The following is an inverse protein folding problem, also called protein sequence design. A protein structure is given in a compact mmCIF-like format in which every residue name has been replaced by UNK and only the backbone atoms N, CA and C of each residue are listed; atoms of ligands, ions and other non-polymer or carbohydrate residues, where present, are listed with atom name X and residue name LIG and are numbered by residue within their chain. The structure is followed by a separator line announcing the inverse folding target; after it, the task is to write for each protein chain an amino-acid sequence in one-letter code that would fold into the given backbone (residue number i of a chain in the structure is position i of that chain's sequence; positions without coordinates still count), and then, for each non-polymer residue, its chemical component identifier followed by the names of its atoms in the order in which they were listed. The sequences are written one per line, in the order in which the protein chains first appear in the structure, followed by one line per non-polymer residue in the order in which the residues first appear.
data_IF_994623247633
#
_entry.id   IF_994623247633
#
_cell.length_a   1.000
_cell.length_b   1.000
_cell.length_c   1.000
_cell.angle_alpha   90.00
_cell.angle_beta   90.00
_cell.angle_gamma   90.00
#
_symmetry.space_group_name_H-M   'P 1'
#
loop_
_entity.id
_entity.type
_entity.pdbx_description
1 polymer ?
#
# COMPACT_ATOMS: atom_id res chain seq x y z
N UNK A 1 8.59 23.37 -13.66
CA UNK A 1 7.84 21.77 -12.68
C UNK A 1 7.20 22.20 -11.10
N UNK A 2 6.03 22.51 -11.04
CA UNK A 2 5.36 22.63 -10.23
C UNK A 2 5.61 21.65 -8.87
N UNK A 3 6.74 22.43 -7.96
CA UNK A 3 6.83 21.99 -6.95
C UNK A 3 5.47 21.64 -6.07
N UNK A 4 5.31 20.72 -5.72
CA UNK A 4 4.25 19.76 -4.92
C UNK A 4 4.41 20.82 -3.64
N UNK A 5 3.35 20.95 -2.91
CA UNK A 5 3.31 22.28 -1.79
C UNK A 5 2.51 21.37 -0.76
N UNK A 6 2.89 21.01 0.28
CA UNK A 6 1.93 20.72 1.59
C UNK A 6 0.74 21.51 1.78
N UNK A 7 -0.58 21.25 1.50
CA UNK A 7 -1.21 22.23 1.88
C UNK A 7 -2.26 21.56 3.35
N UNK A 8 -2.33 23.11 4.26
CA UNK A 8 -3.22 22.70 4.97
C UNK A 8 -4.25 24.19 5.25
N UNK A 9 -5.20 24.02 5.80
CA UNK A 9 -5.93 25.32 6.12
C UNK A 9 -6.29 25.10 7.42
N UNK A 10 -6.64 26.51 8.41
CA UNK A 10 -7.34 26.64 9.59
C UNK A 10 -8.65 27.82 9.37
N UNK A 11 -9.67 27.26 10.37
CA UNK A 11 -10.98 28.02 9.95
C UNK A 11 -10.92 28.79 11.85
N UNK A 12 -10.78 30.22 11.65
CA UNK A 12 -10.66 31.19 12.60
C UNK A 12 -11.67 32.04 12.67
N UNK A 13 -12.56 32.21 14.08
CA UNK A 13 -13.48 32.75 14.78
C UNK A 13 -12.89 34.64 14.85
N UNK A 14 -13.66 35.18 13.51
CA UNK A 14 -13.05 36.62 14.05
C UNK A 14 -13.60 37.10 15.44
N UNK A 15 -14.30 37.04 16.27
CA UNK A 15 -15.15 37.44 17.11
C UNK A 15 -13.82 37.24 18.48
N UNK A 16 -12.79 35.97 18.45
CA UNK A 16 -12.23 35.46 19.65
C UNK A 16 -11.51 35.25 19.24
N UNK A 17 -10.85 34.72 18.16
CA UNK A 17 -9.70 34.25 17.30
C UNK A 17 -9.67 32.66 17.84
N UNK A 18 -10.50 32.42 18.03
CA UNK A 18 -10.57 30.59 18.09
C UNK A 18 -10.16 29.91 16.91
N UNK A 19 -9.24 29.22 16.61
CA UNK A 19 -9.39 27.92 15.61
C UNK A 19 -10.08 26.57 16.20
N UNK A 20 -10.69 26.64 14.83
CA UNK A 20 -12.22 25.74 14.75
C UNK A 20 -10.92 24.33 14.22
N UNK A 21 -10.92 23.47 14.90
CA UNK A 21 -10.15 22.43 14.52
C UNK A 21 -11.47 21.20 13.61
N UNK A 22 -10.81 20.54 12.94
CA UNK A 22 -11.78 19.46 11.90
C UNK A 22 -12.67 20.37 11.33
N UNK A 23 -12.48 21.43 11.05
CA UNK A 23 -14.12 22.21 10.07
C UNK A 23 -13.41 22.49 8.61
N UNK A 24 -12.05 21.76 8.41
CA UNK A 24 -12.09 22.22 7.06
C UNK A 24 -11.12 20.66 6.70
N UNK A 25 -11.20 20.89 5.29
CA UNK A 25 -10.88 19.70 4.56
C UNK A 25 -10.14 20.23 3.42
N UNK A 26 -8.81 19.52 2.61
CA UNK A 26 -8.16 20.08 1.85
C UNK A 26 -8.64 18.78 0.45
N UNK A 27 -8.85 18.99 -0.55
CA UNK A 27 -8.82 18.26 -1.99
C UNK A 27 -8.04 18.22 -2.78
N UNK A 28 -6.85 17.34 -3.20
CA UNK A 28 -6.43 18.08 -4.11
C UNK A 28 -6.83 16.97 -5.44
N UNK A 29 -7.76 17.93 -6.44
CA UNK A 29 -8.43 16.82 -7.43
C UNK A 29 -7.28 16.53 -8.65
N UNK A 30 -8.15 15.65 -9.30
CA UNK A 30 -7.55 15.04 -10.50
C UNK A 30 -8.28 15.64 -11.48
N UNK A 31 -9.03 16.78 -11.15
CA UNK A 31 -9.88 16.90 -12.61
C UNK A 31 -10.05 18.48 -12.25
N UNK A 32 -10.40 19.37 -12.31
CA UNK A 32 -8.69 20.00 -13.23
C UNK A 32 -7.68 20.15 -12.36
N UNK A 33 -6.67 19.52 -13.31
CA UNK A 33 -5.08 19.13 -13.06
C UNK A 33 -4.31 20.45 -11.97
N UNK A 34 -4.08 20.13 -11.04
CA UNK A 34 -3.36 21.30 -10.05
C UNK A 34 -4.48 22.17 -9.57
N UNK A 35 -5.95 21.90 -9.61
CA UNK A 35 -7.34 22.65 -8.59
C UNK A 35 -7.03 22.06 -7.43
N UNK A 36 -6.94 22.35 -6.36
CA UNK A 36 -7.04 22.55 -4.57
C UNK A 36 -8.81 22.93 -4.07
N UNK A 37 -9.38 22.08 -3.91
CA UNK A 37 -10.58 22.37 -3.34
C UNK A 37 -10.73 22.41 -1.95
N UNK A 38 -11.22 23.14 -1.19
CA UNK A 38 -11.10 23.34 0.83
C UNK A 38 -12.69 23.58 0.92
N UNK A 39 -13.11 22.36 1.71
CA UNK A 39 -14.62 22.50 2.59
C UNK A 39 -14.33 23.27 3.75
N UNK A 40 -14.47 24.26 3.84
CA UNK A 40 -15.24 24.77 5.21
C UNK A 40 -16.55 24.83 5.91
N UNK A 41 -16.18 24.13 7.01
CA UNK A 41 -17.84 23.62 7.65
C UNK A 41 -17.94 24.92 8.95
N UNK A 42 -17.74 26.45 8.95
CA UNK A 42 -18.27 26.86 10.07
C UNK A 42 -19.62 26.50 10.99
N UNK A 43 -19.61 26.02 12.28
CA UNK A 43 -21.18 25.34 12.46
C UNK A 43 -22.21 26.64 12.95
N UNK A 44 -21.76 27.85 13.24
CA UNK A 44 -22.52 29.09 13.93
C UNK A 44 -22.34 30.04 13.17
N UNK A 45 -23.16 30.68 13.08
CA UNK A 45 -23.29 32.31 12.28
C UNK A 45 -22.47 32.81 13.04
N UNK A 46 -21.90 33.61 12.09
CA UNK A 46 -20.44 34.29 11.90
C UNK A 46 -19.80 34.93 10.72
N UNK A 47 -18.51 35.40 11.59
CA UNK A 47 -17.12 36.04 10.56
C UNK A 47 -16.30 34.84 10.49
N UNK A 48 -16.04 34.68 9.83
CA UNK A 48 -14.63 33.38 9.83
C UNK A 48 -13.54 34.01 8.90
N UNK A 49 -12.06 33.54 9.33
CA UNK A 49 -11.04 33.76 8.71
C UNK A 49 -10.34 32.34 8.19
N UNK A 50 -10.75 31.83 6.28
CA UNK A 50 -10.47 30.73 6.29
C UNK A 50 -8.59 30.96 5.89
N UNK A 51 -7.51 30.36 6.85
CA UNK A 51 -6.35 31.04 6.28
C UNK A 51 -5.71 29.55 5.42
N UNK A 52 -5.15 29.39 4.58
CA UNK A 52 -4.82 28.46 3.65
C UNK A 52 -3.20 28.57 3.87
N UNK A 53 -2.20 27.56 4.28
CA UNK A 53 -0.92 27.63 4.50
C UNK A 53 -0.55 26.65 3.71
N UNK A 54 1.04 26.58 3.04
CA UNK A 54 1.24 26.08 2.18
C UNK A 54 3.38 25.87 2.29
N UNK A 55 3.61 25.13 2.25
CA UNK A 55 4.84 24.39 2.48
C UNK A 55 5.31 23.46 1.21
N UNK A 56 7.02 23.57 0.97
CA UNK A 56 7.63 23.20 -0.14
C UNK A 56 7.91 21.70 0.31
N UNK A 57 7.56 21.28 1.37
CA UNK A 57 7.35 19.56 1.65
C UNK A 57 6.23 19.80 2.63
N UNK A 58 5.63 18.58 1.73
CA UNK A 58 4.31 18.25 2.40
C UNK A 58 4.38 16.92 3.49
N UNK A 59 5.51 16.64 3.99
CA UNK A 59 6.02 16.20 5.18
C UNK A 59 6.01 16.78 6.46
N UNK A 60 6.50 18.15 6.18
CA UNK A 60 6.74 19.53 7.12
C UNK A 60 5.40 20.33 7.87
N UNK A 61 4.89 20.24 8.98
CA UNK A 61 3.89 21.30 9.37
C UNK A 61 4.48 22.59 9.68
N UNK A 62 5.87 22.17 10.05
CA UNK A 62 6.52 23.96 11.08
C UNK A 62 7.21 24.44 9.81
N UNK A 63 6.90 24.44 8.69
CA UNK A 63 7.48 25.39 7.77
C UNK A 63 6.69 25.58 6.84
N UNK A 64 5.49 25.79 7.15
CA UNK A 64 3.95 25.79 6.29
C UNK A 64 3.92 27.51 6.40
N UNK A 65 3.80 28.13 5.31
CA UNK A 65 3.76 29.94 5.28
C UNK A 65 2.46 30.08 4.72
N UNK A 66 1.54 31.28 5.38
CA UNK A 66 0.44 31.55 4.84
C UNK A 66 0.35 31.94 3.53
N UNK A 67 -0.41 31.45 2.63
CA UNK A 67 -0.62 31.48 1.07
C UNK A 67 -1.88 32.44 0.90
N UNK A 68 -3.06 32.34 1.56
CA UNK A 68 -3.86 33.21 1.40
C UNK A 68 -4.70 33.30 2.60
N UNK A 69 -5.94 34.24 2.95
CA UNK A 69 -6.98 34.39 3.41
C UNK A 69 -7.75 34.89 3.48
N UNK A 70 -9.14 33.96 3.34
CA UNK A 70 -10.58 34.72 2.62
C UNK A 70 -10.96 34.65 4.55
N UNK A 71 -12.08 36.01 4.44
CA UNK A 71 -13.36 36.13 5.42
C UNK A 71 -14.29 35.69 5.06
N UNK A 72 -14.69 34.71 5.68
CA UNK A 72 -15.71 34.04 5.20
C UNK A 72 -17.02 34.34 6.34
N UNK A 73 -18.02 34.18 5.67
CA UNK A 73 -19.27 34.77 6.12
C UNK A 73 -20.86 33.72 6.42
N UNK A 74 -20.50 33.31 7.68
CA UNK A 74 -21.72 32.65 7.86
C UNK A 74 -22.72 32.97 8.59
N UNK A 75 -23.72 32.99 7.62
CA UNK A 75 -25.25 33.91 7.87
C UNK A 75 -26.73 33.03 8.81
N UNK A 76 -26.29 31.88 9.10
CA UNK A 76 -27.44 30.45 8.94
C UNK A 76 -26.47 29.55 10.11
N UNK A 77 -27.32 28.60 11.06
CA UNK A 77 -26.47 27.74 12.10
C UNK A 77 -26.12 27.11 10.59
N UNK A 78 -24.91 26.96 10.47
CA UNK A 78 -24.99 25.36 9.78
C UNK A 78 -24.26 24.67 10.74
N UNK A 79 -25.32 23.80 10.73
CA UNK A 79 -25.58 22.29 11.60
C UNK A 79 -25.15 21.63 10.10
N UNK A 80 -23.93 22.20 9.48
CA UNK A 80 -23.80 21.03 8.23
C UNK A 80 -23.16 19.53 8.64
N UNK A 81 -23.94 18.74 7.97
CA UNK A 81 -24.15 17.65 8.01
C UNK A 81 -22.17 16.97 8.60
N UNK A 82 -21.00 17.69 8.26
CA UNK A 82 -19.86 17.59 9.04
C UNK A 82 -19.75 17.77 10.67
N UNK A 83 -20.41 19.12 10.74
CA UNK A 83 -20.25 19.27 12.21
C UNK A 83 -21.16 18.10 13.38
N UNK A 84 -22.24 17.94 12.57
CA UNK A 84 -23.77 16.75 13.18
C UNK A 84 -22.80 15.45 12.69
N UNK A 85 -21.75 14.81 12.09
CA UNK A 85 -21.29 13.61 12.26
C UNK A 85 -19.51 13.59 13.17
N UNK A 86 -19.25 14.48 13.56
CA UNK A 86 -17.99 14.40 14.46
C UNK A 86 -17.20 15.62 13.43
N UNK A 87 -15.92 16.06 14.32
CA UNK A 87 -14.70 16.53 13.55
C UNK A 87 -14.23 15.80 12.34
N UNK A 88 -13.73 16.15 11.34
CA UNK A 88 -13.38 15.67 9.79
C UNK A 88 -12.13 15.55 10.85
N UNK A 89 -11.46 14.19 10.36
CA UNK A 89 -9.87 13.63 10.94
C UNK A 89 -8.79 14.58 10.55
N UNK A 90 -8.11 14.90 10.77
CA UNK A 90 -7.07 16.37 11.09
C UNK A 90 -6.29 15.50 10.27
N UNK A 91 -5.82 15.18 9.09
CA UNK A 91 -5.75 15.40 7.87
C UNK A 91 -4.73 16.59 7.53
N UNK A 92 -3.96 16.54 6.68
CA UNK A 92 -3.08 17.75 6.18
C UNK A 92 -4.08 17.80 4.78
N UNK A 93 -4.29 16.76 3.86
CA UNK A 93 -4.81 16.81 2.51
C UNK A 93 -5.33 15.48 2.50
N UNK A 94 -6.61 15.54 1.53
CA UNK A 94 -6.98 14.27 0.64
C UNK A 94 -6.51 14.36 -0.61
N UNK A 95 -5.79 13.22 -1.16
CA UNK A 95 -5.71 13.21 -2.53
C UNK A 95 -4.41 12.62 -2.88
N UNK A 96 -3.82 12.67 -4.14
CA UNK A 96 -2.24 12.14 -4.79
C UNK A 96 -1.20 13.27 -4.06
N UNK A 97 -0.07 12.63 -3.68
CA UNK A 97 1.02 12.81 -3.44
C UNK A 97 1.87 13.32 -4.80
N UNK A 98 3.24 13.81 -4.30
CA UNK A 98 4.27 13.77 -5.47
C UNK A 98 4.57 12.59 -5.70
N UNK A 99 4.69 11.31 -4.93
CA UNK A 99 5.04 9.94 -4.71
C UNK A 99 4.07 9.28 -6.05
N UNK A 100 2.79 9.78 -6.02
CA UNK A 100 1.76 8.69 -6.87
C UNK A 100 2.51 9.71 -8.33
N UNK A 101 2.94 10.54 -9.06
CA UNK A 101 3.11 10.77 -9.84
C UNK A 101 4.48 9.87 -9.93
N UNK A 102 5.74 9.55 -9.54
CA UNK A 102 6.87 9.44 -9.42
C UNK A 102 6.87 7.79 -9.79
N UNK A 103 6.17 7.33 -8.85
CA UNK A 103 5.83 5.81 -8.84
C UNK A 103 4.78 5.22 -9.67
N UNK A 104 3.65 6.04 -10.61
CA UNK A 104 2.73 5.96 -11.45
C UNK A 104 1.94 5.22 -11.33
N UNK A 105 0.99 5.49 -9.89
CA UNK A 105 0.14 5.16 -9.28
C UNK A 105 -0.65 6.02 -9.02
N UNK A 106 -2.15 6.51 -10.14
CA UNK A 106 -3.01 7.03 -9.96
C UNK A 106 -4.69 6.53 -9.97
N UNK A 107 -5.58 6.83 -9.12
CA UNK A 107 -6.82 6.91 -8.86
C UNK A 107 -7.46 7.11 -10.40
N UNK A 108 -8.58 6.83 -10.87
CA UNK A 108 -8.88 6.71 -12.33
C UNK A 108 -10.59 6.94 -11.73
N UNK A 109 -11.25 8.16 -12.95
CA UNK A 109 -12.88 7.95 -12.89
C UNK A 109 -12.91 6.72 -13.33
N UNK A 110 -13.46 5.79 -12.74
CA UNK A 110 -14.16 4.85 -13.26
C UNK A 110 -15.13 4.20 -12.22
N UNK A 111 -16.45 3.85 -12.55
CA UNK A 111 -17.50 2.63 -11.85
C UNK A 111 -18.55 3.88 -10.73
N UNK A 112 -18.46 3.45 -9.71
CA UNK A 112 -19.20 3.94 -8.85
C UNK A 112 -18.73 4.85 -7.53
N UNK A 113 -17.53 4.49 -7.67
CA UNK A 113 -16.80 5.44 -6.93
C UNK A 113 -16.06 6.71 -7.91
N UNK A 114 -16.64 7.92 -7.07
CA UNK A 114 -16.45 9.35 -7.29
C UNK A 114 -15.66 9.29 -8.41
N UNK A 115 -16.36 10.70 -9.42
CA UNK A 115 -15.56 11.49 -10.16
C UNK A 115 -14.07 11.73 -10.34
N UNK A 116 -12.91 10.61 -10.18
CA UNK A 116 -11.59 10.88 -9.84
C UNK A 116 -11.32 11.87 -7.67
N UNK A 117 -12.39 11.64 -7.00
CA UNK A 117 -12.18 12.81 -5.67
C UNK A 117 -11.66 11.83 -4.79
N UNK A 118 -11.26 12.42 -3.80
CA UNK A 118 -10.34 11.86 -2.72
C UNK A 118 -11.57 11.90 -1.87
N UNK A 119 -12.76 12.46 -1.45
CA UNK A 119 -13.67 12.23 -0.30
C UNK A 119 -14.62 11.46 -1.40
N UNK A 120 -14.96 10.53 -0.50
CA UNK A 120 -16.25 9.13 -1.07
C UNK A 120 -16.69 9.33 -0.01
N UNK A 121 -18.25 9.46 -0.64
CA UNK A 121 -19.54 9.25 0.20
C UNK A 121 -20.30 7.86 -0.43
N UNK A 122 -19.76 6.92 0.84
CA UNK A 122 -20.65 5.69 0.43
C UNK A 122 -22.07 5.57 1.17
N UNK A 123 -22.70 5.24 0.34
CA UNK A 123 -23.85 4.82 1.18
C UNK A 123 -24.52 3.54 0.73
N UNK A 124 -23.71 2.41 0.04
CA UNK A 124 -24.28 1.33 -0.22
C UNK A 124 -23.60 -0.09 0.26
N UNK A 125 -24.41 -1.28 0.70
CA UNK A 125 -24.02 -2.23 1.91
C UNK A 125 -22.79 -2.61 1.08
N UNK A 126 -22.47 -2.85 -0.29
CA UNK A 126 -21.46 -3.57 -1.21
C UNK A 126 -20.24 -3.21 -0.83
N UNK A 127 -19.13 -4.19 -0.97
CA UNK A 127 -17.95 -3.41 -0.75
C UNK A 127 -17.70 -2.22 -1.92
N UNK A 128 -17.00 -1.24 -1.33
CA UNK A 128 -16.36 0.15 -1.82
C UNK A 128 -15.44 -0.13 -3.07
N UNK A 129 -15.47 -0.13 -4.27
CA UNK A 129 -14.62 -0.46 -5.32
C UNK A 129 -13.52 1.02 -5.58
N UNK A 130 -12.29 0.87 -5.41
CA UNK A 130 -11.82 2.30 -5.55
C UNK A 130 -10.90 1.81 -6.77
N UNK A 131 -11.11 2.48 -8.38
CA UNK A 131 -10.37 2.08 -9.23
C UNK A 131 -8.88 2.25 -9.09
N UNK A 132 -7.63 2.03 -9.25
CA UNK A 132 -6.12 2.50 -9.96
C UNK A 132 -5.94 2.25 -10.75
N UNK A 133 -5.05 2.46 -11.45
CA UNK A 133 -3.77 2.93 -12.90
C UNK A 133 -2.40 2.50 -11.53
N UNK A 134 -1.71 1.16 -11.81
CA UNK A 134 -0.56 1.06 -10.98
C UNK A 134 0.40 0.42 -11.79
N UNK A 135 1.29 1.20 -12.47
CA UNK A 135 2.71 0.69 -12.50
C UNK A 135 3.00 -0.54 -12.24
N UNK A 136 3.83 -1.09 -13.04
CA UNK A 136 4.36 -2.59 -12.81
C UNK A 136 6.07 -1.94 -11.84
N UNK A 137 6.33 -3.37 -11.45
CA UNK A 137 7.55 -2.87 -10.66
C UNK A 137 7.37 -2.56 -9.67
N UNK A 138 5.86 -2.62 -8.98
CA UNK A 138 5.69 -1.52 -7.47
C UNK A 138 5.78 -2.89 -6.31
N UNK A 139 6.10 -2.18 -5.10
CA UNK A 139 5.63 -2.86 -3.72
C UNK A 139 4.46 -2.00 -3.41
N UNK A 140 3.16 -2.43 -2.39
CA UNK A 140 2.16 -1.76 -2.24
C UNK A 140 1.88 -1.86 -1.06
N UNK A 141 1.63 -1.13 -0.03
CA UNK A 141 0.79 -1.70 1.23
C UNK A 141 -0.33 -0.09 1.06
N UNK A 142 -1.35 -0.58 2.39
CA UNK A 142 -1.83 -0.20 2.55
C UNK A 142 -2.50 0.22 3.77
N UNK A 143 -2.60 1.31 4.73
CA UNK A 143 -3.52 1.60 5.99
C UNK A 143 -4.96 2.06 5.53
N UNK A 144 -6.01 1.56 6.29
CA UNK A 144 -7.13 1.88 6.81
C UNK A 144 -7.65 1.64 8.55
N UNK A 145 -8.05 3.15 8.57
CA UNK A 145 -8.51 3.53 9.94
C UNK A 145 -9.52 4.14 9.79
N UNK A 146 -10.31 3.23 10.71
CA UNK A 146 -12.11 3.74 10.86
C UNK A 146 -11.84 4.95 12.47
N UNK A 147 -13.17 6.32 11.98
CA UNK A 147 -12.91 7.25 13.11
C UNK A 147 -14.44 6.68 13.44
N UNK A 148 -14.73 7.34 14.74
CA UNK A 148 -16.27 7.04 15.09
C UNK A 148 -16.78 8.62 15.01
N UNK A 149 -18.09 8.10 14.85
CA UNK A 149 -18.78 9.43 14.41
C UNK A 149 -18.87 9.88 15.66
N UNK A 150 -17.96 10.65 16.56
CA UNK A 150 -17.29 11.92 17.01
C UNK A 150 -15.75 12.33 16.59
N UNK A 151 -15.40 11.50 16.25
CA UNK A 151 -14.06 11.35 15.88
C UNK A 151 -12.99 11.20 17.02
N UNK A 152 -13.43 10.49 18.42
CA UNK A 152 -12.15 10.10 19.58
C UNK A 152 -11.65 8.61 19.55
N UNK A 153 -12.47 7.71 18.40
CA UNK A 153 -11.69 6.12 18.44
C UNK A 153 -11.13 6.17 16.80
N UNK A 154 -9.75 5.88 16.87
CA UNK A 154 -9.58 5.29 16.02
C UNK A 154 -9.26 3.87 15.61
N UNK A 155 -9.49 3.14 15.11
CA UNK A 155 -9.57 1.32 14.92
C UNK A 155 -9.09 1.15 13.66
N UNK A 156 -7.68 0.20 13.77
CA UNK A 156 -6.71 0.12 12.54
C UNK A 156 -7.84 -1.33 11.93
N UNK A 157 -7.95 -0.81 10.97
CA UNK A 157 -9.05 -2.08 9.89
C UNK A 157 -8.57 -2.10 8.59
N UNK A 158 -7.47 -2.14 8.49
CA UNK A 158 -6.59 -2.87 7.36
C UNK A 158 -6.78 -3.88 6.66
N UNK A 159 -7.40 -4.94 7.79
CA UNK A 159 -8.08 -6.14 6.87
C UNK A 159 -9.24 -6.26 6.29
N UNK A 160 -9.84 -4.98 6.28
CA UNK A 160 -11.11 -4.59 5.31
C UNK A 160 -10.75 -4.11 3.89
N UNK A 161 -9.50 -3.68 3.68
CA UNK A 161 -9.09 -3.28 2.23
C UNK A 161 -8.16 -4.33 1.60
N UNK A 162 -8.78 -4.61 0.79
CA UNK A 162 -7.97 -5.74 -0.37
C UNK A 162 -7.93 -4.92 -1.74
N UNK A 163 -6.87 -5.08 -2.02
CA UNK A 163 -5.77 -4.46 -3.20
C UNK A 163 -6.26 -5.74 -4.57
N UNK A 164 -7.01 -5.46 -5.52
CA UNK A 164 -7.00 -6.65 -6.62
C UNK A 164 -6.72 -6.12 -7.61
N UNK A 165 -6.30 -6.84 -8.57
CA UNK A 165 -6.02 -6.49 -9.90
C UNK A 165 -7.01 -7.13 -10.91
N UNK A 166 -7.03 -6.21 -12.05
CA UNK A 166 -8.06 -6.46 -12.90
C UNK A 166 -7.68 -8.02 -13.64
N UNK A 167 -8.33 -9.30 -13.97
CA UNK A 167 -8.01 -9.67 -14.87
C UNK A 167 -7.58 -9.28 -16.18
N UNK A 168 -6.48 -9.81 -16.53
CA UNK A 168 -6.03 -9.32 -17.74
C UNK A 168 -7.26 -9.60 -18.84
N UNK A 169 -7.70 -9.00 -19.28
CA UNK A 169 -8.59 -9.08 -20.32
C UNK A 169 -7.46 -8.40 -21.53
N UNK A 170 -6.95 -9.41 -21.82
CA UNK A 170 -6.33 -8.57 -23.36
C UNK A 170 -7.76 -7.22 -24.42
N UNK A 171 -7.90 -6.47 -22.89
CA UNK A 171 -7.05 -4.94 -24.47
C UNK A 171 -6.19 -5.25 -24.90
N UNK A 172 -5.84 -5.36 -26.29
CA UNK A 172 -4.96 -5.03 -27.18
C UNK A 172 -4.92 -3.65 -26.47
N UNK A 173 -2.90 -3.36 -25.94
CA UNK A 173 -2.62 -2.05 -25.82
C UNK A 173 -2.60 -1.55 -27.57
N UNK A 174 -4.02 -1.03 -27.53
CA UNK A 174 -4.67 -0.09 -28.78
C UNK A 174 -3.85 1.03 -28.03
N UNK A 175 -2.89 1.52 -28.67
CA UNK A 175 -1.96 2.67 -28.50
C UNK A 175 -3.02 4.03 -28.22
N UNK A 176 -4.44 3.59 -28.31
CA UNK A 176 -5.06 4.98 -28.64
C UNK A 176 -5.52 5.35 -27.27
N UNK A 177 -5.37 4.75 -25.90
CA UNK A 177 -5.57 5.10 -24.61
C UNK A 177 -4.38 5.42 -23.76
N UNK A 178 -4.21 6.58 -23.08
CA UNK A 178 -2.50 6.71 -22.32
C UNK A 178 -2.93 5.81 -20.71
N UNK A 179 -2.11 5.39 -20.50
CA UNK A 179 -1.54 4.39 -19.14
C UNK A 179 -2.57 5.06 -17.92
N UNK A 180 -2.75 6.34 -17.91
CA UNK A 180 -3.72 6.91 -16.76
C UNK A 180 -5.10 6.95 -17.04
N UNK A 181 -5.44 6.19 -18.37
CA UNK A 181 -6.61 6.36 -18.72
C UNK A 181 -7.92 5.21 -18.00
N UNK A 182 -6.92 4.17 -17.63
CA UNK A 182 -8.21 3.48 -17.43
C UNK A 182 -7.37 2.68 -16.08
N UNK A 183 -8.45 2.16 -15.48
CA UNK A 183 -7.91 0.98 -14.02
C UNK A 183 -7.60 -0.03 -14.79
N UNK A 184 -6.25 -0.53 -14.26
CA UNK A 184 -5.91 -2.25 -13.81
C UNK A 184 -5.70 -3.05 -12.42
N UNK A 185 -6.30 -2.03 -11.57
CA UNK A 185 -6.62 -2.62 -10.19
C UNK A 185 -7.97 -1.76 -9.28
N UNK A 186 -8.23 -2.44 -8.18
CA UNK A 186 -9.35 -2.12 -7.37
C UNK A 186 -8.82 -2.55 -6.00
N UNK A 187 -8.97 -1.18 -5.07
CA UNK A 187 -9.24 -1.26 -3.63
C UNK A 187 -10.41 -1.93 -3.46
N UNK A 188 -10.79 -2.89 -2.87
CA UNK A 188 -11.89 -3.18 -2.57
C UNK A 188 -11.78 -3.22 -1.01
N UNK A 189 -12.78 -2.53 -0.60
CA UNK A 189 -12.97 -1.83 0.47
C UNK A 189 -14.24 -1.99 1.73
N UNK A 190 -14.11 -2.90 2.03
CA UNK A 190 -15.94 -3.44 3.54
C UNK A 190 -15.80 -2.37 4.63
N UNK A 191 -16.54 -1.68 4.76
CA UNK A 191 -17.07 -0.87 5.41
C UNK A 191 -18.03 -1.03 6.69
N UNK A 192 -17.54 -2.19 8.06
CA UNK A 192 -18.01 -2.82 8.90
C UNK A 192 -19.01 -1.76 9.55
N UNK A 193 -18.53 -0.68 9.57
CA UNK A 193 -19.65 -0.01 10.88
C UNK A 193 -20.15 1.79 10.19
N UNK A 194 -20.79 2.31 10.50
CA UNK A 194 -20.79 3.72 9.77
C UNK A 194 -20.44 4.65 10.55
N UNK A 195 -19.15 4.92 10.03
CA UNK A 195 -17.79 5.80 10.58
C UNK A 195 -16.83 6.74 9.05
N UNK A 196 -16.13 7.22 9.56
CA UNK A 196 -15.14 7.92 8.39
C UNK A 196 -13.83 7.22 8.23
N UNK A 197 -13.45 6.10 7.36
CA UNK A 197 -12.51 5.64 7.20
C UNK A 197 -11.38 6.62 6.10
N UNK A 198 -10.31 6.43 6.43
CA UNK A 198 -8.93 6.87 5.95
C UNK A 198 -8.48 5.69 5.25
N UNK A 199 -8.06 5.86 4.10
CA UNK A 199 -7.36 4.84 3.50
C UNK A 199 -6.18 5.76 3.02
N UNK A 200 -4.81 5.49 3.30
CA UNK A 200 -3.31 5.65 2.69
C UNK A 200 -2.79 4.90 2.24
N UNK A 201 -2.87 5.00 0.91
CA UNK A 201 -1.86 4.18 -0.02
C UNK A 201 0.02 4.78 0.12
N UNK A 202 0.38 3.35 0.31
CA UNK A 202 2.40 3.93 0.17
C UNK A 202 2.61 2.92 -1.31
N UNK A 203 3.36 2.81 -1.83
CA UNK A 203 4.31 2.82 -2.63
C UNK A 203 5.61 2.72 -2.62
N UNK A 204 6.67 1.53 -3.43
CA UNK A 204 8.03 1.66 -3.47
C UNK A 204 8.10 0.80 -4.54
N UNK A 205 9.31 1.18 -5.37
CA UNK A 205 10.04 0.57 -6.77
C UNK A 205 10.61 -0.46 -6.11
N UNK A 206 10.25 -1.67 -6.78
CA UNK A 206 11.25 -2.99 -6.36
C UNK A 206 12.90 -2.81 -6.99
N UNK A 207 13.05 -1.67 -7.83
CA UNK A 207 14.75 -1.67 -8.12
C UNK A 207 15.58 -0.75 -7.04
N UNK A 208 14.29 0.07 -6.46
CA UNK A 208 15.12 1.07 -5.35
C UNK A 208 15.98 0.71 -4.30
N UNK A 209 16.99 0.00 -4.93
CA UNK A 209 17.64 -0.75 -3.50
C UNK A 209 18.17 -0.05 -2.30
N UNK A 210 18.50 1.72 -2.38
CA UNK A 210 18.67 2.34 -1.49
C UNK A 210 17.52 2.87 -0.52
N UNK A 211 16.51 2.52 -0.63
CA UNK A 211 15.48 3.26 -0.07
C UNK A 211 14.78 2.10 0.98
N UNK A 212 15.00 2.27 2.05
CA UNK A 212 14.26 1.65 3.72
C UNK A 212 12.78 1.94 3.62
N UNK A 213 12.34 2.89 3.12
CA UNK A 213 11.08 3.56 3.39
C UNK A 213 9.91 3.98 1.92
N UNK A 214 8.39 3.18 2.28
CA UNK A 214 7.83 2.98 1.71
C UNK A 214 6.98 5.22 1.30
N UNK A 215 6.84 5.41 -0.05
CA UNK A 215 5.93 6.85 -0.07
C UNK A 215 4.81 6.78 0.24
N UNK A 216 3.92 7.20 0.75
CA UNK A 216 2.49 7.65 0.48
C UNK A 216 2.35 8.18 -0.95
N UNK A 217 1.64 7.74 -1.66
CA UNK A 217 0.88 8.25 -2.75
C UNK A 217 -0.24 8.24 -2.82
N UNK A 218 -1.30 8.22 -1.91
CA UNK A 218 -2.65 8.77 -2.18
C UNK A 218 -3.27 8.43 -0.80
N UNK A 219 -3.88 9.31 -0.14
CA UNK A 219 -5.16 9.87 1.09
C UNK A 219 -6.08 10.08 0.29
N UNK A 220 -7.18 9.11 1.17
CA UNK A 220 -8.42 9.22 0.69
C UNK A 220 -9.40 8.84 1.79
N UNK A 221 -10.90 9.97 2.03
CA UNK A 221 -11.47 9.64 3.09
C UNK A 221 -13.07 9.33 2.52
N UNK A 222 -12.91 8.21 3.24
CA UNK A 222 -14.71 7.67 2.99
C UNK A 222 -15.48 7.57 4.21
N UNK A 223 -16.42 8.55 3.64
CA UNK A 223 -17.97 8.45 4.56
C UNK A 223 -18.97 7.48 4.27
N UNK A 224 -18.70 6.32 5.34
CA UNK A 224 -19.82 5.45 5.09
C UNK A 224 -20.90 5.44 6.20
N UNK A 225 -22.10 5.54 5.35
CA UNK A 225 -23.45 6.16 5.80
C UNK A 225 -24.55 5.42 6.02
N UNK A 226 -24.41 4.19 5.17
CA UNK A 226 -25.21 2.89 5.25
C UNK A 226 -24.58 2.10 5.83
N UNK A 227 -24.51 1.46 6.74
CA UNK A 227 -24.11 -0.31 6.47
C UNK A 227 -24.91 -0.57 7.15
N UNK A 228 -26.20 -0.78 7.02
CA UNK A 228 -26.78 -1.40 8.06
C UNK A 228 -27.07 -3.33 7.32
N UNK A 229 -26.27 -3.65 7.50
CA UNK A 229 -26.44 -5.06 7.08
C UNK A 229 -26.94 -5.96 8.53
N UNK A 230 -27.56 -6.68 8.33
CA UNK A 230 -27.34 -7.84 9.75
C UNK A 230 -26.73 -8.69 9.80
N UNK A 231 -25.92 -8.69 9.08
CA UNK A 231 -24.91 -9.89 8.23
C UNK A 231 -23.06 -9.33 9.35
N UNK A 232 -22.70 -9.96 10.07
CA UNK A 232 -21.60 -9.68 10.41
C UNK A 232 -20.50 -9.60 8.95
N UNK A 233 -19.72 -8.27 8.86
CA UNK A 233 -18.98 -7.09 7.34
C UNK A 233 -17.64 -8.17 7.83
N UNK A 234 -17.01 -9.50 6.93
CA UNK A 234 -15.99 -10.37 7.06
C UNK A 234 -14.53 -9.51 6.73
N UNK A 235 -13.79 -9.57 7.26
CA UNK A 235 -12.40 -9.08 6.59
C UNK A 235 -11.82 -9.85 5.49
N UNK A 236 -11.20 -9.49 4.83
CA UNK A 236 -10.07 -10.07 4.16
C UNK A 236 -8.77 -10.80 4.56
N UNK A 237 -8.39 -11.39 4.09
CA UNK A 237 -6.97 -12.10 4.55
C UNK A 237 -5.84 -10.97 4.54
N UNK A 238 -5.02 -10.82 5.17
CA UNK A 238 -4.06 -10.11 5.44
C UNK A 238 -3.16 -10.04 4.31
N UNK A 239 -3.30 -8.60 3.50
CA UNK A 239 -1.83 -8.88 2.45
C UNK A 239 -0.40 -8.32 2.37
N UNK A 240 0.31 -8.70 2.23
CA UNK A 240 1.79 -7.91 2.49
C UNK A 240 2.45 -7.53 1.14
N UNK A 241 2.83 -6.60 1.06
CA UNK A 241 3.53 -5.66 0.12
C UNK A 241 3.39 -6.36 -1.50
N UNK A 242 4.22 -7.81 -1.43
CA UNK A 242 4.21 -7.97 -2.68
C UNK A 242 2.96 -9.23 -3.25
N UNK A 243 1.71 -8.86 -3.10
CA UNK A 243 0.51 -8.76 -3.19
C UNK A 243 -0.18 -8.20 -4.39
N UNK A 244 0.91 -7.08 -5.25
CA UNK A 244 1.09 -6.73 -6.25
C UNK A 244 0.81 -7.45 -7.18
N UNK A 245 0.20 -7.46 -8.29
CA UNK A 245 -0.18 -8.34 -9.46
C UNK A 245 -1.10 -9.28 -9.37
N UNK A 246 -1.08 -9.47 -8.05
CA UNK A 246 -2.25 -10.56 -8.05
C UNK A 246 -4.11 -10.27 -7.62
N UNK A 247 -4.79 -11.29 -7.82
CA UNK A 247 -6.02 -11.29 -7.44
C UNK A 247 -6.49 -12.43 -6.53
N UNK A 248 -7.04 -12.57 -5.70
CA UNK A 248 -7.91 -13.49 -4.62
C UNK A 248 -9.21 -13.64 -5.26
N UNK A 249 -9.57 -14.93 -5.35
CA UNK A 249 -10.97 -15.52 -6.20
C UNK A 249 -11.37 -16.28 -4.81
N UNK A 250 -10.90 -17.26 -4.07
CA UNK A 250 -11.39 -18.19 -2.86
C UNK A 250 -10.12 -18.20 -1.83
N UNK A 251 -10.52 -18.30 -0.69
CA UNK A 251 -10.89 -17.70 -0.05
C UNK A 251 -11.34 -16.29 0.34
N UNK A 252 -12.20 -15.32 0.73
CA UNK A 252 -11.96 -13.78 0.59
C UNK A 252 -12.34 -13.58 2.37
N UNK A 253 -12.52 -14.23 3.30
CA UNK A 253 -12.25 -14.43 4.39
C UNK A 253 -10.94 -14.14 5.63
N UNK A 254 -11.05 -13.94 6.25
CA UNK A 254 -9.66 -13.78 7.44
C UNK A 254 -9.72 -14.79 7.95
N UNK A 255 -10.72 -14.45 8.45
CA UNK A 255 -11.40 -16.02 9.63
C UNK A 255 -11.79 -17.11 8.56
N UNK A 256 -10.82 -18.35 9.24
CA UNK A 256 -11.23 -20.31 8.17
C UNK A 256 -11.60 -20.84 9.61
N UNK A 257 -12.60 -21.67 9.20
CA UNK A 257 -12.78 -22.43 10.47
C UNK A 257 -11.68 -23.65 10.69
N UNK A 258 -11.32 -24.27 11.28
CA UNK A 258 -10.83 -25.45 11.81
C UNK A 258 -11.36 -26.67 11.23
N UNK A 259 -10.76 -27.55 10.93
CA UNK A 259 -11.50 -29.14 10.66
C UNK A 259 -12.28 -28.93 8.89
N UNK A 260 -11.66 -28.32 8.29
CA UNK A 260 -12.91 -27.93 6.95
C UNK A 260 -11.82 -27.85 5.77
N UNK A 261 -12.53 -28.20 4.64
CA UNK A 261 -11.85 -28.14 3.72
C UNK A 261 -12.47 -26.93 2.64
N UNK A 262 -10.96 -26.17 2.33
CA UNK A 262 -11.31 -24.93 1.84
C UNK A 262 -10.91 -24.84 0.40
N UNK A 263 -11.28 -24.15 -0.59
CA UNK A 263 -10.60 -23.90 -2.26
C UNK A 263 -9.99 -22.67 -1.79
N UNK A 264 -8.94 -22.63 -2.25
CA UNK A 264 -7.63 -22.01 -2.66
C UNK A 264 -8.01 -21.64 -3.78
N UNK A 265 -8.40 -20.51 -4.76
CA UNK A 265 -7.74 -20.33 -5.62
C UNK A 265 -7.38 -18.25 -5.90
N UNK A 266 -5.99 -18.02 -6.81
CA UNK A 266 -6.01 -16.90 -7.00
C UNK A 266 -5.34 -16.66 -7.96
N UNK A 267 -5.25 -15.58 -9.02
CA UNK A 267 -4.26 -15.41 -9.73
C UNK A 267 -2.74 -14.86 -9.01
N UNK A 268 -1.34 -15.37 -9.57
CA UNK A 268 -0.07 -14.87 -8.76
C UNK A 268 0.59 -14.80 -10.03
N UNK A 269 0.53 -14.20 -11.28
CA UNK A 269 1.18 -14.29 -12.48
C UNK A 269 2.66 -14.40 -12.47
N UNK A 270 3.22 -13.55 -11.87
CA UNK A 270 4.39 -13.41 -10.78
C UNK A 270 5.13 -14.79 -10.84
N UNK A 271 4.24 -15.44 -9.69
CA UNK A 271 5.08 -16.49 -9.01
C UNK A 271 5.24 -18.16 -9.74
N UNK A 272 5.93 -18.92 -9.67
CA UNK A 272 6.15 -19.99 -10.63
C UNK A 272 5.96 -21.55 -9.50
N UNK A 273 5.80 -21.26 -8.32
CA UNK A 273 4.93 -21.38 -7.38
C UNK A 273 4.67 -21.48 -6.43
N UNK A 274 3.24 -21.86 -5.99
CA UNK A 274 2.40 -21.39 -4.77
C UNK A 274 2.05 -22.21 -4.26
N UNK A 275 2.43 -22.50 -2.50
CA UNK A 275 1.91 -23.02 -1.47
C UNK A 275 0.57 -22.01 -0.42
N UNK A 276 -0.21 -23.08 0.50
CA UNK A 276 -0.93 -22.61 1.34
C UNK A 276 0.64 -23.18 2.64
N UNK A 277 0.37 -22.75 3.57
CA UNK A 277 1.25 -23.66 4.45
C UNK A 277 0.05 -23.23 5.78
N UNK A 278 -0.18 -23.94 7.21
CA UNK A 278 -0.84 -23.80 7.99
C UNK A 278 0.70 -23.94 9.01
N UNK A 279 -0.05 -22.98 10.09
CA UNK A 279 1.03 -23.39 11.25
C UNK A 279 2.46 -23.14 10.91
N UNK A 280 2.90 -22.69 9.46
CA UNK A 280 4.30 -22.75 9.54
C UNK A 280 5.44 -24.01 9.13
N UNK A 281 4.88 -25.08 9.40
CA UNK A 281 4.63 -26.40 9.51
C UNK A 281 4.31 -27.33 8.19
N UNK A 282 2.85 -27.04 7.54
CA UNK A 282 2.58 -28.11 6.91
C UNK A 282 2.45 -27.08 5.53
N UNK A 283 3.05 -27.59 4.59
CA UNK A 283 3.31 -27.04 3.08
C UNK A 283 2.31 -27.85 1.76
N UNK A 284 0.89 -27.08 1.53
CA UNK A 284 0.25 -27.54 0.24
C UNK A 284 0.74 -26.95 -0.86
N UNK A 285 0.93 -27.62 -1.66
CA UNK A 285 1.08 -26.66 -2.91
C UNK A 285 0.02 -26.51 -3.77
N UNK A 286 -0.50 -25.63 -4.42
CA UNK A 286 -1.09 -25.36 -5.07
C UNK A 286 -0.68 -25.84 -6.73
N UNK A 287 -2.21 -26.33 -7.63
CA UNK A 287 -1.75 -26.58 -8.55
C UNK A 287 -1.90 -25.42 -9.90
N UNK A 288 -0.96 -25.05 -10.92
CA UNK A 288 -1.57 -24.25 -11.37
C UNK A 288 -2.61 -24.48 -12.59
N UNK A 289 -3.15 -23.48 -12.79
CA UNK A 289 -4.56 -23.93 -14.34
C UNK A 289 -4.20 -24.35 -15.75
N UNK A 290 -2.93 -23.82 -15.92
CA UNK A 290 -2.00 -24.15 -17.13
C UNK A 290 -0.52 -23.93 -17.00
N UNK A 291 0.14 -25.24 -17.64
CA UNK A 291 1.25 -25.73 -17.17
C UNK A 291 2.36 -23.95 -17.73
N UNK A 292 3.26 -23.82 -16.78
CA UNK A 292 4.04 -22.54 -16.90
C UNK A 292 5.43 -23.56 -17.78
N UNK A 293 5.05 -22.48 -19.09
CA UNK A 293 5.88 -22.80 -20.51
C UNK A 293 7.82 -21.94 -19.20
N UNK A 294 8.77 -22.54 -19.60
CA UNK A 294 9.82 -21.78 -19.12
C UNK A 294 10.28 -20.39 -20.09
N UNK A 295 9.47 -20.48 -21.25
CA UNK A 295 10.18 -19.92 -22.93
C UNK A 295 8.95 -18.94 -22.54
N UNK A 296 7.65 -18.89 -21.61
CA UNK A 296 6.71 -17.65 -21.85
C UNK A 296 7.10 -17.05 -20.44
N UNK A 297 7.74 -16.75 -19.90
CA UNK A 297 8.16 -15.77 -18.96
C UNK A 297 8.47 -14.48 -19.60
N UNK A 298 8.79 -13.99 -21.03
CA UNK A 298 9.18 -13.01 -21.45
C UNK A 298 8.06 -13.04 -22.48
N UNK A 299 7.25 -13.40 -23.05
CA UNK A 299 6.18 -13.04 -24.25
C UNK A 299 4.81 -12.76 -23.51
N UNK A 300 4.17 -12.03 -23.98
CA UNK A 300 3.22 -11.61 -23.66
C UNK A 300 2.36 -12.37 -24.26
N UNK A 301 2.30 -13.87 -24.57
CA UNK A 301 1.21 -14.59 -25.28
C UNK A 301 0.12 -15.14 -24.59
N UNK A 302 -1.43 -14.96 -24.60
CA UNK A 302 -2.03 -15.72 -25.46
C UNK A 302 -2.96 -16.94 -24.49
N UNK A 303 -3.21 -16.70 -23.16
CA UNK A 303 -4.28 -17.37 -22.27
C UNK A 303 -4.77 -16.93 -21.22
N UNK A 304 -6.31 -17.14 -20.93
CA UNK A 304 -6.91 -16.21 -20.22
C UNK A 304 -6.45 -16.56 -19.01
N UNK A 305 -5.30 -17.78 -18.46
CA UNK A 305 -5.52 -17.99 -16.80
C UNK A 305 -4.02 -18.55 -16.86
N UNK A 306 -3.23 -17.64 -17.42
CA UNK A 306 -1.40 -17.87 -16.63
C UNK A 306 -1.43 -16.98 -15.48
N UNK A 307 -0.60 -17.69 -14.70
CA UNK A 307 -0.36 -17.09 -13.32
C UNK A 307 -1.88 -18.07 -12.93
N UNK A 308 -2.97 -18.34 -12.62
CA UNK A 308 -3.95 -18.98 -11.98
C UNK A 308 -3.71 -20.37 -11.19
N UNK A 309 -3.75 -20.67 -10.02
CA UNK A 309 -3.77 -21.21 -8.98
C UNK A 309 -4.58 -21.84 -8.08
N UNK A 310 -4.54 -23.29 -8.32
CA UNK A 310 -5.86 -23.88 -7.12
C UNK A 310 -5.53 -24.65 -6.52
N UNK A 311 -6.22 -25.24 -5.19
CA UNK A 311 -5.90 -26.08 -4.59
C UNK A 311 -6.68 -26.79 -3.58
N UNK A 312 -7.53 -27.65 -2.62
CA UNK A 312 -8.03 -27.66 -1.81
C UNK A 312 -7.41 -28.18 -0.79
N UNK A 313 -7.43 -27.47 0.19
CA UNK A 313 -6.73 -27.67 1.41
C UNK A 313 -7.55 -27.89 2.63
N UNK A 314 -7.10 -28.82 3.19
CA UNK A 314 -8.11 -29.07 4.66
C UNK A 314 -7.23 -28.03 5.39
N UNK A 315 -7.82 -27.50 6.68
CA UNK A 315 -7.45 -26.57 7.48
C UNK A 315 -6.80 -27.35 8.97
N UNK A 316 -6.77 -28.28 8.91
CA UNK A 316 -6.39 -29.25 10.58
C UNK A 316 -7.33 -28.90 11.63
N UNK A 317 -6.86 -29.75 12.94
CA UNK A 317 -7.93 -29.84 14.15
C UNK A 317 -7.17 -28.45 15.17
N UNK A 318 -6.15 -27.72 14.64
CA UNK A 318 -5.22 -26.88 15.35
C UNK A 318 -5.77 -25.21 14.90
N UNK A 319 -5.57 -24.43 16.30
CA UNK A 319 -6.10 -22.92 15.94
C UNK A 319 -4.56 -22.45 15.72
N UNK A 320 -4.45 -21.01 14.43
CA UNK A 320 -3.56 -20.69 14.78
C UNK A 320 -3.67 -19.67 13.63
N UNK A 321 -2.69 -19.60 12.54
CA UNK A 321 -2.45 -19.21 11.02
C UNK A 321 -2.23 -19.99 10.19
N UNK A 322 -2.77 -19.51 8.66
CA UNK A 322 -2.82 -19.75 7.80
C UNK A 322 -2.09 -18.68 6.71
N UNK A 323 -1.11 -19.51 5.91
CA UNK A 323 -0.80 -18.37 5.16
C UNK A 323 -0.53 -18.84 3.56
N UNK A 324 -0.09 -17.82 2.72
CA UNK A 324 0.19 -18.06 1.19
C UNK A 324 1.10 -17.59 0.85
N UNK A 325 2.13 -18.76 0.76
CA UNK A 325 3.33 -18.22 0.47
C UNK A 325 3.55 -18.21 -1.37
N UNK A 326 3.96 -17.64 -2.15
CA UNK A 326 4.91 -17.89 -3.66
C UNK A 326 5.89 -17.77 -3.83
N UNK A 327 6.49 -18.69 -4.85
CA UNK A 327 8.49 -18.20 -5.07
C UNK A 327 8.44 -17.25 -6.15
N UNK A 328 8.94 -16.43 -6.37
CA UNK A 328 9.48 -15.53 -7.89
C UNK A 328 10.93 -15.46 -8.01
N UNK A 329 11.06 -16.21 -9.14
CA UNK A 329 12.46 -16.52 -9.98
C UNK A 329 13.35 -15.37 -9.92
N UNK A 330 13.19 -14.58 -9.81
CA UNK A 330 13.91 -13.27 -9.51
C UNK A 330 14.43 -12.38 -8.99
N UNK A 331 14.21 -12.62 -7.19
CA UNK A 331 14.12 -11.77 -6.47
C UNK A 331 15.20 -11.82 -5.89
N UNK A 332 16.04 -13.38 -5.99
CA UNK A 332 16.86 -13.47 -5.81
C UNK A 332 18.51 -13.45 -6.38
N UNK A 333 18.47 -12.83 -7.79
CA UNK A 333 19.53 -12.20 -8.15
C UNK A 333 19.51 -11.10 -8.34
N UNK A 334 18.93 -10.20 -7.71
CA UNK A 334 19.24 -8.35 -7.23
C UNK A 334 19.47 -8.71 -5.86
N UNK A 335 19.34 -9.77 -5.09
CA UNK A 335 20.28 -10.06 -3.55
C UNK A 335 21.57 -10.10 -3.44
N UNK A 336 21.92 -11.11 -4.46
CA UNK A 336 23.16 -11.45 -5.33
C UNK A 336 24.01 -10.07 -5.91
N UNK A 337 23.40 -9.59 -6.55
CA UNK A 337 23.95 -8.45 -7.22
C UNK A 337 24.18 -7.29 -5.96
N UNK A 338 23.54 -7.25 -4.89
CA UNK A 338 23.64 -6.42 -4.11
C UNK A 338 24.80 -6.06 -3.07
N UNK A 339 24.57 -7.92 -2.48
CA UNK A 339 25.92 -8.35 -2.30
C UNK A 339 27.37 -8.42 -3.03
N UNK A 340 27.22 -8.86 -3.94
CA UNK A 340 28.22 -8.58 -5.15
C UNK A 340 28.51 -7.08 -4.88
N UNK A 341 28.11 -6.28 -5.33
CA UNK A 341 28.56 -4.34 -5.08
C UNK A 341 29.33 -4.30 -4.07
N UNK A 342 28.20 -4.44 -3.05
CA UNK A 342 29.00 -4.40 -1.45
C UNK A 342 30.29 -4.90 -1.32
N UNK A 343 30.54 -5.83 -1.67
CA UNK A 343 31.84 -6.76 -1.60
C UNK A 343 32.86 -6.16 -2.76
N UNK A 344 32.13 -5.78 -4.05
CA UNK A 344 33.26 -4.97 -4.96
C UNK A 344 34.05 -3.28 -4.28
N UNK A 345 32.56 -3.37 -4.07
CA UNK A 345 33.64 -1.74 -2.92
C UNK A 345 34.64 -1.48 -2.02
N UNK A 346 34.26 -3.19 -1.21
CA UNK A 346 35.53 -2.74 -0.39
C UNK A 346 37.11 -3.32 -1.00
N UNK A 347 36.60 -4.20 -2.10
CA UNK A 347 37.86 -4.83 -3.10
C UNK A 347 38.61 -3.69 -3.80
N UNK A 348 37.68 -2.71 -3.97
CA UNK A 348 37.98 -1.98 -5.18
C UNK A 348 38.91 -0.16 -4.48
N UNK A 349 39.13 -0.33 -3.04
CA UNK A 349 39.55 0.16 -2.30
C UNK A 349 41.29 0.54 -1.83
N UNK A 350 41.44 -0.69 -2.31
CA UNK A 350 42.91 -1.68 -1.95
C UNK A 350 43.84 -1.30 -3.06
N UNK A 351 43.49 -0.82 -3.91
CA UNK A 351 44.39 -1.02 -5.76
C UNK A 351 44.52 0.68 -6.35
N UNK A 352 44.99 1.17 -5.21
CA UNK A 352 45.19 3.16 -5.75
C UNK A 352 46.96 3.12 -5.40
N UNK A 353 47.62 2.93 -6.44
CA UNK A 353 49.23 3.28 -6.96
C UNK A 353 49.43 4.52 -6.38
N UNK A 354 50.33 4.93 -5.67
CA UNK A 354 50.48 6.57 -5.86
C UNK A 354 52.77 6.14 -5.61
N UNK A 355 53.32 6.31 -6.82
CA UNK A 355 54.91 6.41 -6.59
C UNK A 355 55.18 8.16 -6.27
N UNK A 356 56.06 8.42 -5.13
CA UNK A 356 56.60 9.18 -4.70
C UNK A 356 57.63 9.49 -3.62
N UNK A 357 59.00 9.16 -3.58
CA UNK A 357 59.93 9.26 -2.38
C UNK A 357 59.82 10.37 -1.78
N UNK A 358 60.25 9.55 -0.46
CA UNK A 358 61.14 10.53 0.24
C UNK A 358 61.53 9.71 1.45
N UNK A 359 62.86 9.85 1.81
CA UNK A 359 63.56 9.13 3.18
C UNK A 359 63.45 9.91 4.57
N UNK A 360 63.49 9.49 5.35
CA UNK A 360 64.01 9.39 6.81
C UNK A 360 63.69 8.60 7.88
N UNK A 361 64.46 7.76 8.19
CA UNK A 361 64.67 7.39 9.62
C UNK A 361 63.70 6.76 10.43
N UNK A 362 64.10 6.08 11.43
CA UNK A 362 63.45 5.87 12.78
C UNK A 362 61.86 6.24 13.48
N UNK A 363 61.56 5.35 14.54
CA UNK A 363 62.07 4.19 15.49
C UNK A 363 60.41 3.08 16.21
N UNK A 364 60.40 2.02 16.21
CA UNK A 364 60.13 0.98 16.96
C UNK A 364 58.65 1.52 17.44
N UNK A 365 57.25 0.39 17.53
CA UNK A 365 57.29 -0.30 18.72
C UNK A 365 55.81 -0.86 18.36
N UNK A 366 56.20 -2.73 18.09
CA UNK A 366 55.67 -3.62 18.60
C UNK A 366 54.08 -3.94 18.57
N UNK A 367 53.71 -4.94 17.88
CA UNK A 367 52.84 -6.19 18.67
C UNK A 367 50.89 -5.38 18.52
N UNK A 368 50.31 -6.44 17.94
CA UNK A 368 50.10 -8.12 17.87
C UNK A 368 49.15 -8.27 16.88
N UNK A 369 49.92 -9.31 16.10
CA UNK A 369 48.55 -9.86 15.44
C UNK A 369 47.62 -11.02 15.87
N UNK A 370 46.51 -11.64 15.07
CA UNK A 370 47.20 -13.40 14.39
C UNK A 370 45.75 -13.23 13.66
N UNK A 371 45.94 -13.44 12.52
CA UNK A 371 45.39 -13.82 11.35
C UNK A 371 45.51 -15.27 11.51
N UNK A 372 44.60 -16.43 11.79
CA UNK A 372 44.72 -17.72 11.04
C UNK A 372 43.94 -17.88 9.96
N UNK A 373 44.27 -18.38 8.85
CA UNK A 373 44.11 -19.00 7.95
C UNK A 373 44.42 -20.23 8.06
N UNK A 374 43.33 -21.31 7.83
CA UNK A 374 44.14 -22.70 7.50
C UNK A 374 42.94 -23.44 6.58
N UNK A 375 44.01 -24.03 5.33
CA UNK A 375 43.03 -24.21 4.13
C UNK A 375 42.23 -25.66 4.11
N UNK A 376 41.37 -25.45 3.18
CA UNK A 376 40.94 -26.95 2.33
C UNK A 376 40.32 -28.07 3.48
N UNK A 377 39.39 -28.01 2.97
CA UNK A 377 38.77 -29.32 2.57
C UNK A 377 37.33 -29.25 1.78
N UNK A 378 37.59 -29.84 0.23
CA UNK A 378 36.52 -30.37 -0.76
C UNK A 378 35.36 -30.80 0.01
N UNK A 379 34.38 -30.25 0.00
CA UNK A 379 32.98 -31.05 0.25
C UNK A 379 32.30 -30.44 -1.07
N UNK A 380 31.63 -31.28 -1.75
CA UNK A 380 30.56 -30.41 -2.55
C UNK A 380 29.35 -29.74 -1.86
N UNK A 381 29.63 -28.12 -1.99
CA UNK A 381 28.55 -27.53 -1.97
C UNK A 381 27.93 -27.44 -3.64
N UNK A 382 27.39 -28.15 -4.11
CA UNK A 382 26.12 -28.14 -5.33
C UNK A 382 25.03 -28.19 -4.19
N UNK A 383 23.99 -27.39 -3.79
CA UNK A 383 22.89 -27.42 -3.61
C UNK A 383 22.36 -26.18 -2.65
N UNK A 384 22.94 -24.74 -2.39
CA UNK A 384 22.17 -23.61 -2.03
C UNK A 384 21.88 -23.08 -2.67
N UNK A 385 21.37 -22.73 -4.01
CA UNK A 385 20.79 -21.77 -4.82
C UNK A 385 18.99 -22.01 -4.26
N UNK A 386 18.65 -22.32 -3.10
CA UNK A 386 17.09 -22.51 -2.62
C UNK A 386 16.34 -21.43 -2.22
N UNK A 387 15.34 -21.76 -3.80
CA UNK A 387 14.13 -21.76 -3.39
C UNK A 387 13.15 -20.81 -2.14
N UNK A 388 13.88 -19.66 -3.01
CA UNK A 388 12.80 -18.29 -1.20
C UNK A 388 11.30 -17.91 -1.27
N UNK A 389 10.85 -18.89 -1.00
CA UNK A 389 9.57 -18.24 -1.01
C UNK A 389 8.88 -17.29 0.09
N UNK A 390 7.96 -16.14 -0.44
CA UNK A 390 7.55 -14.89 -0.09
C UNK A 390 6.50 -15.25 0.57
N UNK A 391 5.94 -14.53 1.54
CA UNK A 391 4.78 -14.72 2.04
C UNK A 391 3.59 -13.47 1.65
N UNK A 392 2.25 -13.95 0.90
CA UNK A 392 1.75 -12.98 -0.04
C UNK A 392 0.39 -12.61 0.58
N UNK A 393 -0.13 -13.57 1.40
CA UNK A 393 -1.45 -13.70 2.30
C UNK A 393 -1.57 -14.18 3.79
N UNK A 394 -2.14 -13.75 4.57
CA UNK A 394 -2.19 -14.30 6.16
C UNK A 394 -3.48 -14.41 6.38
N UNK A 395 -4.13 -15.38 6.49
CA UNK A 395 -5.59 -16.14 7.58
C UNK A 395 -5.30 -16.62 8.78
N UNK A 396 -6.49 -16.52 9.52
CA UNK A 396 -6.60 -16.65 11.15
C UNK A 396 -7.67 -18.04 10.90
N UNK A 397 -7.02 -18.85 11.78
CA UNK A 397 -7.55 -20.49 11.68
C UNK A 397 -8.05 -20.50 13.19
N UNK A 398 -9.83 -20.56 13.15
CA UNK A 398 -10.50 -20.29 14.15
C UNK A 398 -11.36 -21.26 14.23
N UNK A 399 -11.78 -21.37 15.65
CA UNK A 399 -13.20 -22.62 16.09
C UNK A 399 -14.19 -21.77 15.56
N UNK A 400 -14.98 -22.77 15.22
CA UNK A 400 -16.47 -22.84 14.48
C UNK A 400 -17.37 -22.88 16.30
N UNK A 401 -17.49 -21.50 16.16
CA UNK A 401 -18.31 -21.02 17.63
C UNK A 401 -19.37 -21.24 16.91
N UNK A 402 -20.54 -22.07 18.03
CA UNK A 402 -21.99 -22.32 17.89
C UNK A 402 -22.39 -21.22 18.35
N UNK A 403 -22.16 -20.33 17.28
CA UNK A 403 -23.09 -18.97 17.33
C UNK A 403 -24.58 -19.98 17.04
N UNK A 404 -25.10 -20.10 17.78
CA UNK A 404 -27.00 -20.76 18.06
C UNK A 404 -27.79 -19.20 18.03
#
# INVERSE_FOLDING_TARGET
MSRFVGISCSLENCADHSILLGLCLVEILLRPPGTVRIEAAPSQPGKYYLNVYVSPDWRREDIRELACSFQIHCSEYNYSRLVVTGRLPEVGFLGRTPASEVHGVLMVPEGDASDGRPYIIHNDPRPLKIPFAIAPGLKLCHQLKSFDRPGHQMADCDSYALLQMKPNHHSSITHSKPFKSQANAYYNVRLPVQAFYYLTIYAFNENDIVKDHLDCVYRILIDARNCRSSELIQAYPRQTFWWVQCRLIEPKYQHLFINRNYKFCLDAPQCDSVAVVINGSEWHFLTPSSPISPSKLHSPSGSNHHGRWSGKVYTGKCLGQLSVFGRIPHINKFKEISLENECRIINDTMHGGYNGNDHANNTDTTTTTTTTNNNNNNNNDEDDEENSYIKLLDYILVQKELFS
#
